data_IF_035923169863
#
_entry.id   IF_035923169863
#
_cell.length_a   1.000
_cell.length_b   1.000
_cell.length_c   1.000
_cell.angle_alpha   90.00
_cell.angle_beta   90.00
_cell.angle_gamma   90.00
#
_symmetry.space_group_name_H-M   'P 1'
#
loop_
_entity.id
_entity.type
_entity.pdbx_description
1 polymer ?
#
# COMPACT_ATOMS: atom_id res chain seq x y z
N UNK A 1 -19.84 -13.52 10.77
CA UNK A 1 -18.42 -13.01 10.65
C UNK A 1 -18.23 -14.33 9.61
N UNK A 2 -16.74 -13.77 8.84
CA UNK A 2 -16.34 -14.96 8.17
C UNK A 2 -15.50 -15.84 9.06
N UNK A 3 -14.92 -15.45 10.42
CA UNK A 3 -14.34 -16.56 11.26
C UNK A 3 -15.52 -17.37 11.61
N UNK A 4 -16.62 -16.95 12.13
CA UNK A 4 -17.49 -17.79 12.63
C UNK A 4 -17.75 -18.74 11.59
N UNK A 5 -17.77 -18.38 10.28
CA UNK A 5 -18.12 -19.38 9.23
C UNK A 5 -16.88 -20.20 9.16
N UNK A 6 -15.95 -20.10 9.16
CA UNK A 6 -14.75 -20.64 8.78
C UNK A 6 -13.98 -20.89 9.99
N UNK A 7 -14.22 -21.13 11.35
CA UNK A 7 -13.55 -21.42 12.13
C UNK A 7 -12.34 -20.99 12.74
N UNK A 8 -11.87 -20.28 12.17
CA UNK A 8 -10.29 -19.75 11.78
C UNK A 8 -10.08 -18.31 11.93
N UNK A 9 -8.73 -17.84 12.63
CA UNK A 9 -8.12 -16.78 12.84
C UNK A 9 -6.96 -15.71 12.02
N UNK A 10 -7.30 -15.29 10.93
CA UNK A 10 -5.88 -14.67 9.84
C UNK A 10 -6.08 -13.49 10.25
N UNK A 11 -4.49 -13.23 9.57
CA UNK A 11 -4.24 -11.85 9.48
C UNK A 11 -5.05 -10.49 9.15
N UNK A 12 -4.70 -9.66 9.07
CA UNK A 12 -5.38 -8.74 8.32
C UNK A 12 -4.52 -7.60 7.89
N UNK A 13 -4.29 -7.38 6.29
CA UNK A 13 -3.94 -6.30 5.68
C UNK A 13 -4.98 -5.79 4.71
N UNK A 14 -4.69 -3.57 4.63
CA UNK A 14 -5.39 -3.31 3.86
C UNK A 14 -4.91 -2.45 3.16
N UNK A 15 -5.27 -2.09 2.02
CA UNK A 15 -4.62 -1.35 0.91
C UNK A 15 -5.38 0.12 0.97
N UNK A 16 -4.45 1.27 1.21
CA UNK A 16 -5.20 2.52 1.59
C UNK A 16 -4.72 3.82 0.22
N UNK A 17 -5.38 4.42 -0.32
CA UNK A 17 -5.29 4.72 -1.31
C UNK A 17 -4.21 6.75 -0.57
N UNK A 18 -3.31 6.10 0.12
CA UNK A 18 -2.14 6.65 1.05
C UNK A 18 -1.35 6.13 1.34
N UNK A 19 -0.68 6.72 2.22
CA UNK A 19 0.41 5.82 3.08
C UNK A 19 0.66 6.34 4.27
N UNK A 20 1.12 5.10 5.19
CA UNK A 20 1.39 5.74 6.68
C UNK A 20 2.79 6.24 7.24
N UNK A 21 3.20 7.66 7.19
CA UNK A 21 4.43 8.37 7.78
C UNK A 21 5.27 7.93 8.72
N UNK A 22 6.28 7.10 8.50
CA UNK A 22 7.21 6.30 9.67
C UNK A 22 7.92 7.36 10.36
N UNK A 23 7.52 8.61 10.14
CA UNK A 23 8.06 9.42 11.40
C UNK A 23 6.87 10.04 12.78
N UNK A 24 5.56 9.82 12.33
CA UNK A 24 4.63 10.72 12.79
C UNK A 24 3.59 9.02 12.97
N UNK A 25 3.37 8.33 12.22
CA UNK A 25 2.65 7.10 12.74
C UNK A 25 1.04 7.45 12.32
N UNK A 26 1.20 8.27 11.63
CA UNK A 26 0.00 8.51 10.78
C UNK A 26 -0.10 8.44 9.34
N UNK A 27 -1.94 8.69 8.80
CA UNK A 27 -1.86 8.19 7.64
C UNK A 27 -1.42 9.86 6.95
N UNK A 28 -0.64 9.76 5.48
CA UNK A 28 -0.54 11.16 5.17
C UNK A 28 -0.61 10.78 3.18
N UNK A 29 -0.96 12.05 3.06
CA UNK A 29 -1.21 12.09 1.46
C UNK A 29 -2.07 11.11 0.80
N UNK A 30 -3.39 10.83 1.58
CA UNK A 30 -4.52 10.30 0.93
C UNK A 30 -5.63 11.17 0.40
N UNK A 31 -6.03 10.25 -0.81
CA UNK A 31 -6.63 11.22 -1.58
C UNK A 31 -8.46 11.61 -0.64
N UNK A 32 -8.22 10.18 -0.17
CA UNK A 32 -9.58 10.31 1.12
C UNK A 32 -8.90 11.37 2.09
N UNK A 33 -9.52 12.53 1.88
CA UNK A 33 -8.21 13.26 3.07
C UNK A 33 -8.45 13.35 4.52
N UNK A 34 -9.79 12.83 4.70
CA UNK A 34 -10.20 12.61 5.90
C UNK A 34 -8.71 11.57 6.37
N UNK A 35 -8.83 10.80 6.28
CA UNK A 35 -7.87 9.59 6.64
C UNK A 35 -6.32 10.55 7.12
N UNK A 36 -6.05 11.51 6.23
CA UNK A 36 -4.75 12.00 6.52
C UNK A 36 -4.67 12.60 7.90
N UNK A 37 -3.50 12.17 9.04
CA UNK A 37 -3.30 12.87 10.31
C UNK A 37 -3.92 11.76 11.27
N UNK A 38 -4.87 11.13 10.92
CA UNK A 38 -5.35 9.53 11.43
C UNK A 38 -4.36 8.74 11.73
N UNK A 39 -4.48 7.78 13.00
CA UNK A 39 -3.65 6.37 13.59
C UNK A 39 -4.60 5.28 12.76
N UNK A 40 -4.67 5.31 11.68
CA UNK A 40 -5.98 4.90 11.27
C UNK A 40 -5.89 2.98 11.50
N UNK A 41 -4.26 2.74 11.26
CA UNK A 41 -3.95 1.11 11.02
C UNK A 41 -4.10 0.90 12.97
N UNK A 42 -3.92 1.90 13.89
CA UNK A 42 -4.06 2.11 15.29
C UNK A 42 -5.36 1.56 15.56
N UNK A 43 -6.27 2.42 15.32
CA UNK A 43 -7.59 2.43 14.93
C UNK A 43 -8.64 1.05 15.21
N UNK A 44 -7.73 0.63 13.58
CA UNK A 44 -8.66 -0.82 13.10
C UNK A 44 -8.16 -2.07 14.15
N UNK A 45 -6.88 -2.10 14.40
CA UNK A 45 -6.46 -2.75 15.39
C UNK A 45 -6.94 -2.75 16.64
N UNK A 46 -7.36 -1.73 17.55
CA UNK A 46 -7.85 -1.50 18.55
C UNK A 46 -9.50 -2.25 18.16
N UNK A 47 -9.96 -1.65 16.87
CA UNK A 47 -11.62 -2.19 17.10
C UNK A 47 -11.29 -3.58 16.32
N UNK A 48 -10.48 -4.32 15.86
CA UNK A 48 -10.23 -5.96 15.62
C UNK A 48 -9.87 -6.79 16.72
N UNK A 49 -9.05 -6.27 17.63
CA UNK A 49 -8.09 -6.76 18.63
C UNK A 49 -7.23 -7.74 17.94
N UNK A 50 -6.26 -7.51 16.76
CA UNK A 50 -5.18 -7.35 16.23
C UNK A 50 -4.48 -6.64 15.41
N UNK A 51 -3.74 -7.50 15.34
CA UNK A 51 -2.67 -6.52 14.18
C UNK A 51 -2.76 -6.28 12.67
N UNK A 52 -2.84 -4.78 12.57
CA UNK A 52 -3.92 -4.54 11.01
C UNK A 52 -2.05 -3.84 10.52
N UNK A 53 -2.21 -4.19 9.27
CA UNK A 53 -0.95 -4.00 8.34
C UNK A 53 -2.01 -3.03 7.23
N UNK A 54 -1.20 -1.67 7.21
CA UNK A 54 -1.92 -1.06 5.85
C UNK A 54 -0.19 -0.59 4.91
N UNK A 55 -0.54 -0.69 3.88
CA UNK A 55 0.05 -0.57 2.81
C UNK A 55 -0.64 0.12 1.98
N UNK A 56 0.35 1.40 0.77
CA UNK A 56 -0.30 1.65 0.15
C UNK A 56 -0.72 0.91 -1.39
N UNK A 57 -2.13 1.71 -1.70
CA UNK A 57 -2.87 0.64 -2.65
C UNK A 57 -1.49 0.14 -4.10
N UNK A 58 -1.08 0.65 -4.62
CA UNK A 58 0.28 0.62 -5.62
C UNK A 58 1.13 -0.51 -5.13
N UNK A 59 1.40 -0.27 -3.76
CA UNK A 59 2.22 -1.72 -3.66
C UNK A 59 1.42 -2.97 -3.48
N UNK A 60 0.11 -2.75 -2.98
CA UNK A 60 -1.02 -4.14 -2.89
C UNK A 60 -0.85 -4.50 -4.10
N UNK A 61 -1.02 -3.49 -5.09
CA UNK A 61 -0.86 -4.43 -6.80
C UNK A 61 0.31 -4.66 -6.93
N UNK A 62 1.40 -4.62 -6.66
CA UNK A 62 2.57 -4.73 -7.04
C UNK A 62 3.21 -6.00 -6.36
N UNK A 63 2.74 -6.29 -5.09
CA UNK A 63 2.52 -7.90 -4.54
C UNK A 63 1.94 -8.82 -4.83
N UNK A 64 0.57 -7.98 -5.29
CA UNK A 64 -0.29 -8.94 -5.60
C UNK A 64 0.06 -9.97 -7.43
N UNK A 65 0.64 -8.84 -7.90
CA UNK A 65 1.36 -9.31 -9.18
C UNK A 65 2.43 -10.10 -9.07
N UNK A 66 3.21 -10.13 -8.08
CA UNK A 66 4.74 -10.64 -7.94
C UNK A 66 4.37 -11.76 -7.42
N UNK A 67 3.41 -12.33 -6.43
CA UNK A 67 2.53 -13.34 -5.75
C UNK A 67 1.93 -14.71 -6.89
N UNK A 68 1.03 -13.88 -7.18
CA UNK A 68 0.20 -14.72 -8.15
C UNK A 68 -0.55 -13.74 -9.10
N UNK A 69 -0.21 -13.08 -9.31
CA UNK A 69 -0.54 -12.14 -10.75
C UNK A 69 0.40 -12.78 -11.70
N UNK A 70 0.29 -11.89 -12.43
CA UNK A 70 0.64 -11.70 -14.02
C UNK A 70 2.50 -11.59 -13.95
N UNK A 71 3.09 -11.50 -13.06
CA UNK A 71 3.81 -11.45 -12.59
C UNK A 71 4.78 -12.50 -11.90
N UNK A 72 4.17 -13.36 -11.29
CA UNK A 72 4.13 -14.48 -10.60
C UNK A 72 5.66 -14.95 -10.72
N UNK A 73 6.78 -15.20 -9.80
CA UNK A 73 7.95 -15.28 -10.14
C UNK A 73 8.82 -14.87 -10.49
N UNK A 74 8.71 -13.67 -11.03
CA UNK A 74 9.50 -12.44 -11.25
C UNK A 74 10.32 -12.01 -9.93
N UNK A 75 11.81 -12.12 -10.00
CA UNK A 75 12.30 -11.43 -8.75
C UNK A 75 12.48 -9.80 -8.65
N UNK A 76 11.92 -9.04 -9.36
CA UNK A 76 11.16 -7.74 -9.68
C UNK A 76 10.06 -7.05 -10.32
N UNK A 77 9.29 -6.63 -10.01
CA UNK A 77 7.80 -6.02 -10.47
C UNK A 77 8.04 -4.77 -10.01
N UNK A 78 7.95 -3.81 -11.24
CA UNK A 78 7.61 -2.76 -11.06
C UNK A 78 5.72 -2.15 -11.66
N UNK A 79 4.78 -2.07 -10.96
CA UNK A 79 3.48 -2.15 -11.19
C UNK A 79 3.28 -0.10 -11.11
N UNK A 80 2.49 -0.22 -12.24
CA UNK A 80 2.31 1.41 -12.56
C UNK A 80 0.37 1.37 -12.71
N UNK A 81 0.07 2.11 -11.98
CA UNK A 81 -1.91 2.86 -12.00
C UNK A 81 -1.52 3.49 -12.84
N UNK A 82 -1.98 3.75 -14.00
CA UNK A 82 -2.70 5.08 -14.41
C UNK A 82 -3.78 5.21 -14.89
N UNK A 83 -4.70 6.34 -14.15
CA UNK A 83 -5.97 6.81 -14.52
C UNK A 83 -6.33 8.08 -14.22
N UNK A 84 -6.96 9.12 -13.47
CA UNK A 84 -6.73 10.16 -12.85
C UNK A 84 -5.98 10.77 -12.13
N UNK A 85 -5.12 9.74 -11.56
CA UNK A 85 -3.75 9.83 -11.22
C UNK A 85 -3.05 8.80 -11.53
N UNK A 86 -1.48 9.05 -11.20
CA UNK A 86 -0.47 8.06 -11.31
C UNK A 86 0.27 7.57 -10.27
N UNK A 87 -0.23 6.42 -9.68
CA UNK A 87 0.62 5.92 -8.62
C UNK A 87 1.25 4.45 -9.08
N UNK A 88 2.42 4.02 -8.56
CA UNK A 88 3.74 2.89 -9.19
C UNK A 88 3.62 2.50 -7.57
N UNK A 89 3.98 1.29 -7.70
CA UNK A 89 5.01 0.23 -6.81
C UNK A 89 5.68 -0.73 -7.22
N UNK A 90 6.89 -0.80 -6.70
CA UNK A 90 8.14 -1.99 -6.67
C UNK A 90 8.22 -2.97 -5.60
N UNK A 91 8.45 -4.24 -5.90
CA UNK A 91 8.69 -5.09 -5.35
C UNK A 91 10.03 -6.37 -5.81
N UNK A 92 10.66 -6.47 -4.64
CA UNK A 92 11.50 -6.87 -4.85
C UNK A 92 11.67 -8.83 -4.06
N UNK A 93 11.55 -9.94 -4.77
CA UNK A 93 11.65 -11.01 -4.32
C UNK A 93 10.06 -11.18 -3.72
N UNK A 94 9.15 -10.51 -4.21
CA UNK A 94 7.67 -10.24 -3.84
C UNK A 94 7.32 -10.08 -2.28
N UNK A 95 8.27 -8.77 -1.98
CA UNK A 95 8.29 -7.96 -1.07
C UNK A 95 8.41 -6.43 -1.78
N UNK A 96 7.12 -5.73 -1.17
CA UNK A 96 7.10 -4.75 -1.39
C UNK A 96 8.15 -3.60 -1.05
N UNK A 97 9.07 -2.79 -1.72
CA UNK A 97 10.23 -1.81 -1.36
C UNK A 97 9.31 -0.35 -1.17
N UNK A 98 9.18 -0.41 0.16
CA UNK A 98 8.53 0.81 0.86
C UNK A 98 9.77 2.08 1.05
N UNK A 99 10.17 2.41 0.09
CA UNK A 99 11.18 3.25 -0.02
C UNK A 99 11.13 4.29 1.11
N UNK A 100 12.41 5.28 1.34
CA UNK A 100 12.34 5.55 2.91
C UNK A 100 11.47 6.61 3.99
N UNK A 101 10.72 7.15 2.62
CA UNK A 101 9.77 7.98 3.05
C UNK A 101 8.07 7.32 3.07
N UNK A 102 8.24 6.18 2.73
CA UNK A 102 6.95 5.39 2.12
C UNK A 102 6.31 6.26 0.91
N UNK A 103 7.73 6.74 -0.03
CA UNK A 103 6.92 7.46 -1.34
C UNK A 103 7.51 6.69 -2.53
N UNK A 104 8.02 5.83 -2.06
CA UNK A 104 8.74 4.68 -3.63
C UNK A 104 7.94 4.31 -4.53
N UNK A 105 5.93 4.80 -4.38
CA UNK A 105 4.90 4.67 -5.75
C UNK A 105 4.67 5.97 -5.84
N UNK A 106 5.29 7.16 -5.28
CA UNK A 106 4.56 8.56 -5.76
C UNK A 106 6.07 8.73 -7.10
N UNK A 107 6.08 8.16 -8.10
CA UNK A 107 6.27 7.77 -9.47
C UNK A 107 5.58 9.36 -10.08
N UNK A 108 3.97 9.79 -9.86
CA UNK A 108 3.41 10.96 -10.53
C UNK A 108 3.82 12.21 -9.48
N UNK A 109 4.96 12.14 -8.68
CA UNK A 109 5.02 13.60 -8.39
C UNK A 109 6.61 14.30 -9.00
N UNK A 110 7.07 13.12 -9.21
CA UNK A 110 8.65 13.51 -10.25
C UNK A 110 8.18 14.31 -11.09
N UNK A 111 8.53 15.74 -11.32
CA UNK A 111 8.52 16.36 -12.75
C UNK A 111 8.99 16.07 -13.97
N UNK A 112 8.09 15.62 -14.85
CA UNK A 112 8.50 15.29 -16.39
C UNK A 112 9.50 16.90 -16.88
N UNK A 113 10.66 16.29 -17.31
CA UNK A 113 10.67 17.95 -17.72
C UNK A 113 10.44 18.08 -19.38
N UNK A 114 9.59 18.79 -19.21
CA UNK A 114 9.24 18.72 -20.73
C UNK A 114 10.95 19.94 -21.21
N UNK A 115 11.55 18.96 -21.65
CA UNK A 115 12.30 19.44 -22.81
C UNK A 115 12.54 19.80 -24.08
N UNK A 116 11.98 20.98 -24.22
CA UNK A 116 11.79 21.56 -25.47
C UNK A 116 12.97 21.74 -26.59
#
# INVERSE_FOLDING_TARGET
MAEQATGQTGSVGMGIPGSISPYTGVVKNANSTWLNGQPFDKDLSARLQREVRLANDANCLAVSEAIDGAAAGAQTVFAVIIGTGCGAGVTFGGRAHIGGNGTAGEWGHKPIAMDG
#
